data_IF_255781503027
#
_entry.id   IF_255781503027
#
_cell.length_a   1.000
_cell.length_b   1.000
_cell.length_c   1.000
_cell.angle_alpha   90.00
_cell.angle_beta   90.00
_cell.angle_gamma   90.00
#
_symmetry.space_group_name_H-M   'P 1'
#
loop_
_entity.id
_entity.type
_entity.pdbx_description
1 polymer ?
#
# COMPACT_ATOMS: atom_id res chain seq x y z
N UNK A 1 13.02 8.06 -25.79
CA UNK A 1 11.71 7.52 -25.51
C UNK A 1 11.21 9.13 -25.34
N UNK A 2 9.75 9.13 -25.40
CA UNK A 2 9.27 10.65 -25.45
C UNK A 2 8.37 11.34 -23.96
N UNK A 3 8.48 12.49 -23.50
CA UNK A 3 8.31 13.12 -22.89
C UNK A 3 6.96 13.45 -22.89
N UNK A 4 6.30 12.04 -22.52
CA UNK A 4 4.42 12.36 -22.75
C UNK A 4 3.61 12.35 -21.92
N UNK A 5 4.39 13.48 -20.21
CA UNK A 5 3.39 13.35 -19.53
C UNK A 5 4.26 14.43 -18.77
N UNK A 6 3.79 15.33 -19.05
CA UNK A 6 3.10 16.86 -18.43
C UNK A 6 1.74 17.88 -18.62
N UNK A 7 0.74 16.30 -18.19
CA UNK A 7 -0.61 17.09 -17.48
C UNK A 7 0.20 17.60 -16.34
N UNK A 8 -1.08 19.06 -16.50
CA UNK A 8 -0.84 19.56 -14.76
C UNK A 8 -0.59 19.37 -13.63
N UNK A 9 0.89 19.00 -13.31
CA UNK A 9 1.07 18.24 -11.94
C UNK A 9 1.08 19.67 -10.94
N UNK A 10 0.06 19.33 -9.93
CA UNK A 10 -0.52 19.97 -9.02
C UNK A 10 0.91 20.76 -7.92
N UNK A 11 0.24 21.61 -7.39
CA UNK A 11 1.74 22.24 -6.46
C UNK A 11 1.59 21.52 -5.21
N UNK A 12 3.04 20.90 -4.93
CA UNK A 12 3.30 20.52 -3.66
C UNK A 12 2.56 21.02 -2.81
N UNK A 13 1.83 20.14 -2.19
CA UNK A 13 1.40 20.04 -1.24
C UNK A 13 2.10 20.92 0.05
N UNK A 14 1.93 22.19 0.52
CA UNK A 14 2.51 22.54 2.31
C UNK A 14 2.58 21.64 3.58
N UNK A 15 1.11 21.31 3.24
CA UNK A 15 0.79 21.01 4.38
C UNK A 15 0.19 19.53 4.28
N UNK A 16 0.42 18.36 4.34
CA UNK A 16 -0.78 17.05 4.74
C UNK A 16 -2.07 17.38 4.89
N UNK A 17 -2.52 18.16 4.84
CA UNK A 17 -4.19 19.04 4.88
C UNK A 17 -4.25 19.11 3.64
N UNK A 18 -4.10 18.10 2.68
CA UNK A 18 -4.53 19.04 1.69
C UNK A 18 -5.09 17.74 0.94
N UNK A 19 -6.24 18.16 -0.41
CA UNK A 19 -6.82 17.25 -0.59
C UNK A 19 -7.05 16.67 -2.20
N UNK A 20 -6.95 15.27 -2.48
CA UNK A 20 -6.54 14.58 -3.58
C UNK A 20 -7.16 15.03 -4.36
N UNK A 21 -6.93 15.20 -5.62
CA UNK A 21 -7.78 15.88 -6.69
C UNK A 21 -9.10 14.30 -7.55
N UNK A 22 -9.67 14.57 -7.58
CA UNK A 22 -10.63 13.45 -8.16
C UNK A 22 -10.27 12.47 -8.72
N UNK A 23 -9.77 13.18 -9.99
CA UNK A 23 -8.66 12.53 -11.21
C UNK A 23 -7.77 11.11 -10.73
N UNK A 24 -7.17 11.84 -9.49
CA UNK A 24 -5.74 10.54 -8.92
C UNK A 24 -7.12 9.86 -7.76
N UNK A 25 -8.14 10.01 -7.75
CA UNK A 25 -8.94 9.00 -6.90
C UNK A 25 -9.66 7.65 -7.56
N UNK A 26 -9.27 8.11 -9.22
CA UNK A 26 -10.22 7.03 -9.70
C UNK A 26 -9.25 6.45 -10.69
N UNK A 27 -9.78 5.26 -11.48
CA UNK A 27 -9.17 4.71 -12.69
C UNK A 27 -9.22 5.47 -13.41
N UNK A 28 -8.44 5.30 -14.53
CA UNK A 28 -8.78 5.67 -16.23
C UNK A 28 -9.76 5.11 -17.02
N UNK A 29 -10.99 4.50 -16.15
CA UNK A 29 -11.96 3.74 -16.43
C UNK A 29 -12.95 4.76 -15.46
N UNK A 30 -12.88 5.48 -14.86
CA UNK A 30 -13.16 5.96 -13.71
C UNK A 30 -14.15 5.14 -12.25
N UNK A 31 -13.26 4.20 -12.37
CA UNK A 31 -13.48 3.36 -11.07
C UNK A 31 -12.71 3.84 -9.62
N UNK A 32 -13.51 3.33 -9.20
CA UNK A 32 -12.85 4.23 -7.48
C UNK A 32 -11.52 3.42 -7.59
N UNK A 33 -10.11 4.20 -6.80
CA UNK A 33 -8.96 3.36 -6.84
C UNK A 33 -8.35 4.72 -5.30
N UNK A 34 -8.62 5.36 -5.07
CA UNK A 34 -8.61 5.50 -3.64
C UNK A 34 -9.76 4.94 -2.74
N UNK A 35 -8.80 3.79 -2.10
CA UNK A 35 -9.27 2.92 -1.15
C UNK A 35 -9.93 3.36 -0.16
N UNK A 36 -8.67 4.09 0.69
CA UNK A 36 -7.87 4.41 2.49
C UNK A 36 -7.96 6.28 2.02
N UNK A 37 -7.82 6.93 3.12
CA UNK A 37 -8.07 8.52 3.81
C UNK A 37 -7.93 8.43 4.59
N UNK A 38 -6.75 8.25 5.74
CA UNK A 38 -7.27 8.14 6.75
C UNK A 38 -6.01 8.81 7.96
N UNK A 39 -6.42 10.20 8.81
CA UNK A 39 -5.67 10.78 9.40
C UNK A 39 -5.37 9.60 10.71
N UNK A 40 -4.27 9.17 11.28
CA UNK A 40 -3.62 8.61 12.15
C UNK A 40 -3.94 9.55 13.40
N UNK A 41 -3.45 10.93 13.18
CA UNK A 41 -3.17 11.54 14.25
C UNK A 41 -3.64 12.85 13.66
N UNK A 42 -5.19 13.43 14.41
CA UNK A 42 -5.68 14.71 13.29
C UNK A 42 -4.65 15.76 13.12
N UNK A 43 -4.91 15.96 11.74
CA UNK A 43 -3.54 17.01 11.39
C UNK A 43 -2.52 16.17 10.97
N UNK A 44 -2.27 15.20 10.84
CA UNK A 44 -0.44 14.82 11.23
C UNK A 44 -1.09 13.38 10.40
N UNK A 45 0.45 12.42 10.15
CA UNK A 45 0.16 10.84 10.33
C UNK A 45 -0.71 10.52 9.18
N UNK A 46 -0.79 10.98 7.71
CA UNK A 46 -1.92 10.69 7.15
C UNK A 46 -1.87 9.98 6.08
N UNK A 47 -2.52 8.24 6.30
CA UNK A 47 -2.92 6.90 5.27
C UNK A 47 -3.07 7.11 4.87
N UNK A 48 -2.29 6.96 3.11
CA UNK A 48 -3.40 6.93 2.28
C UNK A 48 -3.19 5.85 1.40
N UNK A 49 -4.21 4.69 0.88
CA UNK A 49 -4.29 3.32 0.22
C UNK A 49 -4.97 3.70 -0.94
N UNK A 50 -4.11 2.83 -1.96
CA UNK A 50 -4.72 3.31 -3.58
C UNK A 50 -4.82 1.72 -4.33
N UNK A 51 -6.11 1.38 -4.31
CA UNK A 51 -6.49 0.37 -4.88
C UNK A 51 -7.93 0.26 -5.72
N UNK A 52 -7.85 -0.56 -7.02
CA UNK A 52 -9.22 -1.00 -7.55
C UNK A 52 -9.44 -2.20 -7.13
N UNK A 53 -10.62 -2.79 -7.56
CA UNK A 53 -11.88 -3.27 -7.06
C UNK A 53 -11.07 -5.21 -7.72
N UNK A 54 -10.73 -4.74 -8.67
CA UNK A 54 -9.67 -5.88 -9.19
C UNK A 54 -8.33 -6.05 -8.65
N UNK A 55 -7.88 -5.26 -8.56
CA UNK A 55 -6.52 -5.52 -7.59
C UNK A 55 -6.72 -6.46 -6.05
N UNK A 56 -7.57 -5.74 -5.68
CA UNK A 56 -8.33 -6.48 -4.06
C UNK A 56 -8.76 -8.06 -4.52
N UNK A 57 -9.41 -7.82 -5.59
CA UNK A 57 -10.07 -9.38 -5.92
C UNK A 57 -8.60 -9.91 -5.89
N UNK A 58 -7.74 -9.83 -6.89
CA UNK A 58 -6.38 -10.48 -7.16
C UNK A 58 -5.50 -10.76 -5.58
N UNK A 59 -5.42 -9.26 -4.70
CA UNK A 59 -4.99 -9.57 -3.72
C UNK A 59 -5.38 -10.49 -2.43
N UNK A 60 -6.56 -10.32 -2.46
CA UNK A 60 -7.44 -11.81 -1.53
C UNK A 60 -7.50 -13.04 -1.85
N UNK A 61 -7.47 -13.07 -2.88
CA UNK A 61 -7.33 -14.55 -3.78
C UNK A 61 -6.33 -15.06 -4.00
N UNK A 62 -5.22 -14.34 -3.49
CA UNK A 62 -3.59 -14.93 -3.60
C UNK A 62 -3.20 -15.89 -2.08
N UNK A 63 -2.30 -16.69 -2.73
CA UNK A 63 -1.50 -17.70 -1.89
C UNK A 63 -0.13 -16.73 -1.41
N UNK A 64 0.27 -15.73 -1.68
CA UNK A 64 1.68 -15.48 -1.90
C UNK A 64 1.23 -13.77 -2.54
N UNK A 65 2.30 -12.97 -1.37
CA UNK A 65 2.14 -11.58 -1.31
C UNK A 65 3.43 -11.31 -0.94
N UNK A 66 3.87 -10.21 -1.63
CA UNK A 66 4.85 -9.33 -1.59
C UNK A 66 4.72 -8.39 -1.43
N UNK A 67 5.81 -7.26 -0.23
CA UNK A 67 5.55 -6.54 0.05
C UNK A 67 7.03 -5.63 0.11
N UNK A 68 6.97 -4.29 -0.18
CA UNK A 68 8.20 -3.68 -0.45
C UNK A 68 8.06 -1.65 -0.19
N UNK A 69 8.50 -1.77 0.69
CA UNK A 69 8.96 0.08 1.24
C UNK A 69 10.11 0.69 0.63
N UNK A 70 9.65 1.84 -0.13
CA UNK A 70 10.58 1.97 -1.08
C UNK A 70 10.96 3.65 -0.48
N UNK A 71 11.82 4.08 -0.48
CA UNK A 71 12.04 5.63 0.12
C UNK A 71 12.30 6.78 -0.75
N UNK A 72 13.34 6.63 -1.60
CA UNK A 72 14.04 7.13 -2.37
C UNK A 72 12.89 8.22 -3.25
N UNK A 73 11.71 7.63 -3.28
CA UNK A 73 10.42 8.18 -3.79
C UNK A 73 9.35 8.98 -3.25
N UNK A 74 9.60 9.03 -1.86
CA UNK A 74 8.46 9.59 -0.91
C UNK A 74 8.37 10.92 -1.38
N UNK A 75 6.51 11.00 -1.65
CA UNK A 75 6.03 12.15 -1.63
C UNK A 75 6.36 12.83 -0.58
N UNK A 76 6.69 14.19 -0.37
CA UNK A 76 6.31 15.38 0.57
C UNK A 76 5.04 14.60 1.52
N UNK A 77 5.59 14.88 3.31
CA UNK A 77 4.61 14.55 4.40
C UNK A 77 4.43 13.23 4.54
N UNK A 78 5.06 12.16 3.69
CA UNK A 78 4.62 10.65 3.82
C UNK A 78 6.56 10.37 3.98
N UNK A 79 6.49 8.94 4.67
CA UNK A 79 8.13 8.67 5.04
C UNK A 79 8.23 7.46 4.12
N UNK A 80 7.62 6.61 3.47
CA UNK A 80 7.55 5.61 2.43
C UNK A 80 6.43 5.65 1.62
N UNK A 81 6.52 5.15 0.39
CA UNK A 81 5.67 4.71 -0.46
C UNK A 81 6.03 2.79 -0.29
N UNK A 82 5.18 2.21 -0.10
CA UNK A 82 4.71 0.83 0.70
C UNK A 82 4.02 0.00 -1.02
N UNK A 83 4.43 -0.69 -1.02
CA UNK A 83 4.18 -1.45 -2.58
C UNK A 83 3.63 -3.25 -1.73
N UNK A 84 2.00 -3.37 -2.57
CA UNK A 84 1.69 -4.69 -2.36
C UNK A 84 2.05 -5.17 -3.52
N UNK A 85 2.45 -6.50 -3.94
CA UNK A 85 1.87 -7.32 -4.80
C UNK A 85 1.99 -8.43 -4.52
N UNK A 86 1.38 -9.15 -6.02
CA UNK A 86 0.73 -10.60 -5.61
C UNK A 86 1.17 -11.39 -7.23
N UNK A 87 1.44 -12.49 -7.18
CA UNK A 87 1.87 -12.96 -8.76
C UNK A 87 0.53 -13.86 -9.17
N UNK A 88 -0.07 -13.26 -10.30
CA UNK A 88 -0.73 -14.52 -11.00
C UNK A 88 -0.34 -14.48 -12.83
N UNK A 89 -0.52 -15.52 -12.73
CA UNK A 89 0.45 -16.62 -14.57
C UNK A 89 1.71 -16.13 -14.38
N UNK A 90 2.60 -16.61 -13.48
CA UNK A 90 4.00 -16.14 -13.55
C UNK A 90 4.30 -14.22 -13.75
N UNK A 91 3.41 -13.68 -13.03
CA UNK A 91 3.34 -12.18 -13.56
C UNK A 91 3.33 -11.50 -12.24
N UNK A 92 4.15 -10.89 -11.56
CA UNK A 92 4.04 -9.92 -10.11
C UNK A 92 3.69 -8.43 -10.76
N UNK A 93 2.16 -8.35 -9.79
CA UNK A 93 1.61 -7.29 -10.10
C UNK A 93 1.28 -6.60 -8.87
N UNK A 94 1.04 -5.23 -8.98
CA UNK A 94 1.19 -4.56 -7.68
C UNK A 94 -0.43 -4.57 -8.03
N UNK A 95 -1.04 -4.58 -6.24
CA UNK A 95 -2.46 -4.60 -6.07
C UNK A 95 -2.45 -3.52 -5.12
N UNK A 96 -1.76 -3.10 -4.32
CA UNK A 96 -1.85 -1.53 -3.36
C UNK A 96 -0.46 -0.65 -3.49
N UNK A 97 -0.84 0.31 -3.61
CA UNK A 97 -0.12 1.54 -3.51
C UNK A 97 -0.49 2.47 -2.35
N UNK A 98 0.55 2.36 -1.39
CA UNK A 98 0.70 3.05 -0.04
C UNK A 98 1.20 4.38 0.29
N UNK A 99 0.97 5.44 0.58
CA UNK A 99 1.44 6.21 1.67
C UNK A 99 1.83 6.43 2.88
N UNK A 100 2.89 6.10 3.45
CA UNK A 100 2.76 6.23 4.97
C UNK A 100 3.01 6.92 5.72
N UNK A 101 2.94 7.27 6.68
CA UNK A 101 3.11 8.37 7.42
C UNK A 101 5.03 8.36 8.21
N UNK A 102 5.17 7.00 8.27
CA UNK A 102 6.09 6.63 9.42
C UNK A 102 6.51 4.96 9.22
N UNK A 103 7.64 4.47 9.50
CA UNK A 103 7.37 3.57 9.61
C UNK A 103 7.25 2.37 11.24
N UNK A 104 6.17 2.92 11.72
CA UNK A 104 6.09 2.12 12.82
C UNK A 104 4.85 1.41 13.04
N UNK A 105 4.86 -0.08 13.82
CA UNK A 105 4.29 -0.77 13.86
C UNK A 105 2.66 -0.57 13.99
N UNK A 106 2.56 0.47 14.60
CA UNK A 106 1.18 0.91 14.66
C UNK A 106 0.55 1.81 13.02
N UNK A 107 1.04 2.57 12.14
CA UNK A 107 0.66 2.04 11.16
C UNK A 107 0.81 1.01 10.00
N UNK A 108 1.94 0.17 10.32
CA UNK A 108 1.11 -0.91 9.48
C UNK A 108 0.21 -1.75 9.55
N UNK A 109 -0.22 -1.84 11.11
CA UNK A 109 -1.16 -2.68 12.05
C UNK A 109 -2.46 -2.00 11.11
N UNK A 110 -2.68 -0.76 10.97
CA UNK A 110 -3.57 0.00 10.81
C UNK A 110 -4.07 -0.41 9.37
N UNK A 111 -2.69 -0.29 8.17
CA UNK A 111 -2.66 -0.76 7.06
C UNK A 111 -3.44 -2.20 7.12
N UNK A 112 -3.00 -3.20 7.41
CA UNK A 112 -3.67 -4.21 7.72
C UNK A 112 -4.50 -4.45 7.65
N UNK A 113 -5.80 -3.65 9.21
CA UNK A 113 -7.09 -3.56 9.66
C UNK A 113 -7.82 -3.06 8.43
N UNK A 114 -7.09 -2.21 7.94
CA UNK A 114 -7.96 -1.90 6.63
C UNK A 114 -7.96 -2.39 5.46
N UNK A 115 -7.10 -3.57 5.32
CA UNK A 115 -7.12 -4.26 3.90
C UNK A 115 -8.03 -5.47 4.50
N UNK A 116 -8.26 -5.85 5.92
CA UNK A 116 -9.38 -7.02 6.46
C UNK A 116 -10.18 -6.90 6.10
N UNK A 117 -10.65 -5.51 6.63
CA UNK A 117 -12.17 -4.96 6.42
C UNK A 117 -12.72 -4.87 4.86
N UNK A 118 -11.48 -4.42 4.04
CA UNK A 118 -11.89 -4.54 3.22
C UNK A 118 -12.54 -5.95 2.24
N UNK A 119 -11.76 -6.90 2.86
CA UNK A 119 -11.70 -8.29 2.38
C UNK A 119 -13.48 -8.43 2.75
N UNK A 120 -13.68 -8.75 3.74
CA UNK A 120 -14.43 -8.34 4.63
C UNK A 120 -16.21 -7.99 3.82
N UNK A 121 -15.87 -6.36 3.63
CA UNK A 121 -16.84 -6.00 2.58
C UNK A 121 -17.20 -6.97 1.33
N UNK A 122 -15.91 -7.28 0.77
CA UNK A 122 -16.09 -7.72 -0.31
C UNK A 122 -16.58 -9.78 -0.71
N UNK A 123 -16.47 -9.85 0.67
CA UNK A 123 -17.33 -11.23 1.25
C UNK A 123 -15.84 -12.42 1.17
N UNK A 124 -14.73 -11.75 1.20
CA UNK A 124 -13.58 -12.58 1.16
C UNK A 124 -12.98 -12.37 1.91
N UNK A 125 -11.41 -13.00 2.49
CA UNK A 125 -10.67 -13.60 3.79
C UNK A 125 -9.13 -12.82 2.95
N UNK A 126 -8.92 -11.81 4.08
CA UNK A 126 -7.62 -11.86 3.44
C UNK A 126 -6.74 -12.81 4.59
N UNK A 127 -6.02 -13.62 3.81
CA UNK A 127 -5.35 -15.03 4.26
C UNK A 127 -4.42 -15.44 3.35
N UNK A 128 -3.21 -14.43 3.28
CA UNK A 128 -1.83 -15.41 2.40
C UNK A 128 -1.26 -16.43 3.07
N UNK A 129 -0.49 -17.41 2.11
CA UNK A 129 0.29 -18.18 2.62
C UNK A 129 1.37 -18.02 3.10
N UNK A 130 2.09 -17.45 2.16
CA UNK A 130 3.22 -16.72 2.24
C UNK A 130 3.53 -15.13 1.75
N UNK A 131 4.02 -14.64 2.73
CA UNK A 131 4.61 -13.15 2.71
C UNK A 131 6.21 -13.23 2.49
N UNK A 132 6.78 -12.34 1.51
CA UNK A 132 7.75 -12.06 0.96
C UNK A 132 8.10 -10.48 1.54
N UNK A 133 9.27 -9.89 1.78
CA UNK A 133 9.33 -9.10 2.36
C UNK A 133 10.33 -8.47 3.14
N UNK A 134 10.88 -7.26 2.23
CA UNK A 134 12.09 -6.54 3.14
C UNK A 134 12.01 -6.62 4.53
N UNK A 135 13.46 -6.79 4.82
CA UNK A 135 13.52 -6.85 6.89
C UNK A 135 12.84 -5.53 7.19
N UNK A 136 11.82 -5.20 8.05
CA UNK A 136 11.68 -4.35 8.66
C UNK A 136 11.23 -4.48 9.89
N UNK A 137 11.59 -4.35 11.07
CA UNK A 137 11.67 -4.72 12.32
C UNK A 137 10.77 -4.02 13.03
N UNK A 138 9.74 -3.04 12.54
CA UNK A 138 8.29 -2.72 13.09
C UNK A 138 7.27 -3.28 12.52
N UNK A 139 7.39 -4.15 11.67
CA UNK A 139 6.09 -4.72 10.14
C UNK A 139 6.48 -6.17 11.27
N UNK A 140 7.63 -6.91 10.96
CA UNK A 140 7.21 -8.41 11.78
C UNK A 140 6.25 -8.89 12.49
N UNK A 141 5.85 -7.83 13.34
CA UNK A 141 5.81 -8.03 14.41
C UNK A 141 3.99 -8.30 14.11
N UNK A 142 3.47 -7.25 13.52
CA UNK A 142 2.76 -7.22 13.26
C UNK A 142 1.92 -7.63 12.12
N UNK A 143 2.68 -8.69 11.32
CA UNK A 143 2.51 -9.90 10.27
C UNK A 143 1.79 -10.89 10.99
N UNK A 144 3.05 -10.99 12.37
CA UNK A 144 2.39 -12.46 13.39
C UNK A 144 1.16 -12.26 13.93
N UNK A 145 0.75 -11.23 14.10
CA UNK A 145 -0.32 -10.79 15.17
C UNK A 145 -1.51 -10.58 13.74
N UNK A 146 -1.30 -10.13 12.35
CA UNK A 146 -2.57 -9.93 11.69
C UNK A 146 -3.01 -11.44 11.12
N UNK A 147 -1.79 -12.26 10.38
CA UNK A 147 -2.07 -13.10 9.47
C UNK A 147 -1.43 -14.43 9.79
N UNK A 148 -1.71 -15.56 10.05
CA UNK A 148 -1.16 -16.79 10.10
C UNK A 148 -0.36 -17.26 8.60
N UNK A 149 0.81 -17.17 8.57
CA UNK A 149 1.54 -16.88 7.71
C UNK A 149 3.18 -17.12 7.53
N UNK A 150 3.48 -17.77 6.44
CA UNK A 150 5.01 -18.11 6.88
C UNK A 150 5.79 -16.60 5.81
N UNK A 151 6.67 -15.89 6.90
CA UNK A 151 7.06 -14.71 6.37
C UNK A 151 8.60 -14.99 5.81
N UNK A 152 9.21 -14.68 4.62
CA UNK A 152 10.00 -14.84 4.34
C UNK A 152 10.70 -13.32 4.12
N UNK A 153 11.90 -12.87 4.90
CA UNK A 153 12.26 -11.80 5.11
C UNK A 153 13.84 -11.66 4.15
N UNK A 154 14.00 -10.72 3.18
CA UNK A 154 15.12 -10.74 2.48
C UNK A 154 16.10 -9.98 2.95
N UNK A 155 17.12 -10.06 3.20
CA UNK A 155 18.57 -8.70 3.66
C UNK A 155 19.04 -8.03 2.19
N UNK A 156 19.22 -7.56 1.62
CA UNK A 156 19.89 -6.83 0.69
C UNK A 156 20.89 -6.24 1.67
N UNK A 157 22.14 -6.92 1.20
CA UNK A 157 23.32 -6.45 1.54
C UNK A 157 23.95 -5.59 0.48
N UNK A 158 23.58 -4.42 1.30
CA UNK A 158 24.31 -3.32 0.08
C UNK A 158 25.62 -3.68 -0.33
N UNK A 159 26.13 -3.93 -1.24
CA UNK A 159 27.33 -4.06 -2.21
C UNK A 159 27.76 -2.72 -2.44
#
# INVERSE_FOLDING_TARGET
MSKARRKKTPVIPSTVMFDIPESYQQTLTTKRFLLIDLFLKRGQDRLLIFSSDQQLHLLFESTTIFMDGTFDITPAHFKQVYLIHTEKFGQELPVAFCLLPNKRGKTYLELFERLKEQAIVMGKQFNPKRIITDYEPDLLPVIQQEVNVFILTIHVQHA
#
